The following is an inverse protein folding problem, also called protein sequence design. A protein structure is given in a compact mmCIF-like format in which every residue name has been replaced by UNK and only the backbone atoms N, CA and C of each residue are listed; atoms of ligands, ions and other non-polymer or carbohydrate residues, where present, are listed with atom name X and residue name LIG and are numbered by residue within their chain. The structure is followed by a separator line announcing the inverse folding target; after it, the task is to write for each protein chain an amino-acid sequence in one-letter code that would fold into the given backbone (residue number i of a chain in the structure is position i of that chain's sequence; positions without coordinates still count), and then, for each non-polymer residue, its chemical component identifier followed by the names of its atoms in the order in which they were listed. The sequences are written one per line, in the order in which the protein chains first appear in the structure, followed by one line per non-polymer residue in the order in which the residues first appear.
data_IF_423747194598
#
_entry.id   IF_423747194598
#
_cell.length_a   1.000
_cell.length_b   1.000
_cell.length_c   1.000
_cell.angle_alpha   90.00
_cell.angle_beta   90.00
_cell.angle_gamma   90.00
#
_symmetry.space_group_name_H-M   'P 1'
#
loop_
_entity.id
_entity.type
_entity.pdbx_description
1 polymer ?
#
# COMPACT_ATOMS: atom_id res chain seq x y z
N UNK A 1 -10.20 -4.86 -22.22
CA UNK A 1 -9.02 -4.03 -21.42
C UNK A 1 -9.78 -4.05 -19.88
N UNK A 2 -8.73 -4.57 -19.10
CA UNK A 2 -9.14 -4.44 -17.85
C UNK A 2 -10.15 -3.15 -17.09
N UNK A 3 -10.81 -3.49 -16.83
CA UNK A 3 -11.76 -2.36 -16.25
C UNK A 3 -10.82 -1.46 -15.39
N UNK A 4 -11.13 -0.07 -15.23
CA UNK A 4 -10.18 0.29 -13.97
C UNK A 4 -11.20 0.45 -12.84
N UNK A 5 -10.36 -0.16 -11.82
CA UNK A 5 -10.70 0.41 -10.24
C UNK A 5 -10.77 1.40 -9.95
N UNK A 6 -11.89 2.10 -9.57
CA UNK A 6 -12.21 3.92 -8.69
C UNK A 6 -12.70 3.44 -7.41
N UNK A 7 -11.77 3.76 -6.34
CA UNK A 7 -12.33 4.03 -4.74
C UNK A 7 -13.26 4.93 -4.56
N UNK A 8 -14.32 4.84 -4.23
CA UNK A 8 -15.09 5.56 -3.05
C UNK A 8 -14.57 5.53 -1.64
N UNK A 9 -13.61 6.61 -1.12
CA UNK A 9 -13.28 6.85 0.27
C UNK A 9 -14.21 7.26 1.09
N UNK A 10 -14.63 6.07 2.10
CA UNK A 10 -15.36 6.57 3.24
C UNK A 10 -14.66 6.56 4.56
N UNK A 11 -14.14 7.60 4.96
CA UNK A 11 -13.45 7.63 6.10
C UNK A 11 -13.97 7.71 7.20
N UNK A 12 -14.11 6.89 8.14
CA UNK A 12 -14.61 6.91 9.31
C UNK A 12 -13.86 6.99 10.75
N UNK A 13 -14.50 8.02 11.21
CA UNK A 13 -13.61 8.18 12.57
C UNK A 13 -13.25 7.00 13.47
N UNK A 14 -11.91 7.43 13.89
CA UNK A 14 -11.57 6.05 14.99
C UNK A 14 -12.36 5.83 15.95
N UNK A 15 -13.59 5.72 16.15
CA UNK A 15 -14.32 6.00 17.35
C UNK A 15 -14.30 4.30 18.31
N UNK A 16 -13.54 3.21 17.10
CA UNK A 16 -14.02 1.58 17.74
C UNK A 16 -12.49 1.59 18.39
N UNK A 17 -11.20 2.04 18.38
CA UNK A 17 -10.32 1.77 18.97
C UNK A 17 -9.89 2.38 19.93
N UNK A 18 -9.76 1.70 21.32
CA UNK A 18 -9.79 1.68 22.65
C UNK A 18 -8.03 2.34 22.80
N UNK A 19 -7.26 1.97 21.84
CA UNK A 19 -6.07 1.95 21.82
C UNK A 19 -5.38 3.27 21.19
N UNK A 20 -4.32 4.33 21.96
CA UNK A 20 -3.88 5.40 22.06
C UNK A 20 -2.34 5.10 20.94
N UNK A 21 -2.43 4.22 19.59
CA UNK A 21 -0.95 4.05 18.99
C UNK A 21 -0.13 5.30 18.87
N UNK A 22 1.50 4.84 18.96
CA UNK A 22 1.91 5.93 19.10
C UNK A 22 2.12 6.97 17.69
N UNK A 23 2.17 6.13 16.21
CA UNK A 23 2.22 7.21 15.48
C UNK A 23 0.24 8.15 14.93
N UNK A 24 -0.83 7.66 15.53
CA UNK A 24 -1.68 7.37 15.21
C UNK A 24 -2.32 9.21 16.05
N UNK A 25 -3.07 9.83 15.44
CA UNK A 25 -3.54 11.36 15.98
C UNK A 25 -4.98 11.25 16.05
N UNK A 26 -5.28 10.53 17.09
CA UNK A 26 -6.92 10.52 17.43
C UNK A 26 -6.82 11.74 18.33
N UNK A 27 -6.34 12.55 18.86
CA UNK A 27 -6.77 14.01 19.16
C UNK A 27 -7.30 15.10 18.40
N UNK A 28 -6.41 15.02 16.94
CA UNK A 28 -6.93 16.30 16.09
C UNK A 28 -8.13 15.67 14.79
N UNK A 29 -8.59 13.97 15.18
CA UNK A 29 -9.14 13.75 14.25
C UNK A 29 -11.04 13.81 14.95
N UNK A 30 -10.61 13.85 16.59
CA UNK A 30 -11.82 13.85 17.32
C UNK A 30 -11.79 15.76 17.26
N UNK A 31 -11.08 16.26 17.18
CA UNK A 31 -11.64 17.83 17.51
C UNK A 31 -12.63 18.44 16.34
N UNK A 32 -12.63 17.68 15.59
CA UNK A 32 -13.66 17.97 14.32
C UNK A 32 -14.90 17.10 14.10
N UNK A 33 -15.02 16.39 15.46
CA UNK A 33 -16.25 15.42 14.88
C UNK A 33 -17.48 15.64 14.74
N UNK A 34 -17.94 15.73 12.67
CA UNK A 34 -19.02 15.99 12.24
C UNK A 34 -19.28 14.39 12.63
N UNK A 35 -20.43 14.01 13.34
CA UNK A 35 -21.25 12.27 13.45
C UNK A 35 -21.32 12.37 11.92
N UNK A 36 -20.50 10.90 11.51
CA UNK A 36 -21.05 10.34 10.41
C UNK A 36 -22.70 9.57 10.07
N UNK A 37 -23.41 11.06 9.53
CA UNK A 37 -24.89 10.37 9.25
C UNK A 37 -24.73 9.65 7.95
N UNK A 38 -26.05 9.41 8.02
CA UNK A 38 -26.59 8.28 6.86
C UNK A 38 -26.50 9.11 5.23
N UNK A 39 -26.90 10.35 5.62
CA UNK A 39 -26.92 11.84 4.43
C UNK A 39 -25.22 11.64 3.88
N UNK A 40 -23.98 11.67 5.01
CA UNK A 40 -22.43 12.00 4.29
C UNK A 40 -22.52 10.63 3.66
N UNK A 41 -22.83 9.03 4.16
CA UNK A 41 -22.86 8.64 3.56
C UNK A 41 -22.85 8.21 1.68
N UNK A 42 -24.31 8.62 1.57
CA UNK A 42 -25.14 8.88 0.74
C UNK A 42 -24.68 9.71 -0.31
N UNK A 43 -24.46 10.88 0.19
CA UNK A 43 -23.99 12.24 -0.67
C UNK A 43 -22.64 11.84 -1.24
N UNK A 44 -21.79 11.11 -0.08
CA UNK A 44 -19.92 10.77 -0.62
C UNK A 44 -20.13 10.01 -1.90
N UNK A 45 -20.53 8.94 -1.63
CA UNK A 45 -20.89 8.28 -2.83
C UNK A 45 -21.81 8.48 -4.02
N UNK A 46 -23.01 9.13 -3.94
CA UNK A 46 -23.42 9.70 -5.05
C UNK A 46 -22.37 11.15 -5.94
N UNK A 47 -21.62 11.78 -5.34
CA UNK A 47 -20.62 12.62 -5.48
C UNK A 47 -19.91 12.38 -6.38
N UNK A 48 -19.24 11.10 -5.84
CA UNK A 48 -18.31 10.25 -6.49
C UNK A 48 -18.59 9.58 -7.72
N UNK A 49 -20.03 9.20 -7.88
CA UNK A 49 -20.53 8.40 -9.16
C UNK A 49 -20.64 9.14 -9.91
N UNK A 50 -21.24 10.72 -9.67
CA UNK A 50 -20.95 11.85 -10.75
C UNK A 50 -20.24 11.48 -11.63
N UNK A 51 -18.79 11.80 -11.46
CA UNK A 51 -17.64 12.29 -11.98
C UNK A 51 -16.72 10.80 -12.07
N UNK A 52 -17.09 10.01 -12.30
CA UNK A 52 -16.71 7.90 -12.20
C UNK A 52 -17.30 8.52 -13.83
N UNK A 53 -16.18 7.72 -14.86
CA UNK A 53 -16.09 6.55 -16.03
C UNK A 53 -17.68 6.03 -15.44
N UNK A 54 -18.07 5.73 -17.24
CA UNK A 54 -19.15 4.88 -17.36
C UNK A 54 -18.95 3.19 -17.28
N UNK A 55 -17.69 2.76 -17.82
CA UNK A 55 -17.00 2.00 -17.74
C UNK A 55 -15.87 1.25 -16.47
N UNK A 56 -15.76 2.25 -15.46
CA UNK A 56 -15.31 1.83 -14.14
C UNK A 56 -15.87 0.43 -13.05
N UNK A 57 -14.83 0.03 -12.88
CA UNK A 57 -15.04 -1.05 -11.74
C UNK A 57 -15.29 -0.32 -10.52
N UNK A 58 -16.19 -0.21 -9.54
CA UNK A 58 -16.07 0.93 -8.62
C UNK A 58 -16.33 -0.13 -6.80
N UNK A 59 -15.65 0.69 -6.45
CA UNK A 59 -15.62 -0.04 -5.03
C UNK A 59 -15.65 0.88 -3.80
N UNK A 60 -16.58 1.26 -3.59
CA UNK A 60 -17.05 1.66 -1.78
C UNK A 60 -16.14 0.84 -0.53
N UNK A 61 -15.03 1.67 0.30
CA UNK A 61 -14.26 1.78 0.73
C UNK A 61 -14.49 2.32 2.10
N UNK A 62 -14.26 1.39 3.53
CA UNK A 62 -14.74 2.02 5.21
C UNK A 62 -12.87 2.38 5.49
N UNK A 63 -12.49 3.31 5.19
CA UNK A 63 -11.46 3.57 5.63
C UNK A 63 -11.31 4.16 7.59
N UNK A 64 -10.36 3.67 8.07
CA UNK A 64 -10.02 4.11 9.72
C UNK A 64 -9.73 2.97 10.66
N UNK A 65 -9.08 1.67 10.06
CA UNK A 65 -8.71 1.25 10.71
C UNK A 65 -9.20 0.45 12.10
N UNK A 66 -10.23 0.62 12.36
CA UNK A 66 -10.75 -0.27 13.27
C UNK A 66 -12.67 -0.53 12.86
N UNK A 67 -13.34 -0.18 11.78
CA UNK A 67 -14.64 -0.44 11.89
C UNK A 67 -15.52 -1.23 12.33
N UNK A 68 -14.93 -2.46 12.37
CA UNK A 68 -15.94 -4.26 13.20
C UNK A 68 -15.26 -3.13 14.40
N UNK A 69 -14.73 -2.32 15.38
CA UNK A 69 -15.21 -2.10 16.73
C UNK A 69 -15.77 -0.93 17.39
N UNK A 70 -16.52 -0.42 15.92
CA UNK A 70 -17.72 0.23 16.15
C UNK A 70 -19.35 0.14 16.35
N UNK A 71 -19.92 0.51 17.34
CA UNK A 71 -21.46 -0.27 17.44
C UNK A 71 -22.13 -0.72 16.34
N UNK A 72 -22.23 -2.10 16.67
CA UNK A 72 -22.61 -2.57 15.62
C UNK A 72 -24.21 -2.22 14.69
N UNK A 73 -24.87 -1.28 15.52
CA UNK A 73 -26.23 -0.87 14.65
C UNK A 73 -25.55 0.45 13.91
N UNK A 74 -24.57 0.84 13.66
CA UNK A 74 -23.76 1.90 12.96
C UNK A 74 -22.96 0.91 11.82
N UNK A 75 -22.42 -0.04 12.19
CA UNK A 75 -21.60 -0.75 11.25
C UNK A 75 -22.65 -1.16 10.11
N UNK A 76 -23.56 -1.57 10.95
CA UNK A 76 -24.98 -2.00 10.32
C UNK A 76 -25.70 -0.91 9.11
N UNK A 77 -26.07 0.05 9.71
CA UNK A 77 -26.02 1.49 9.07
C UNK A 77 -25.09 1.09 7.51
N UNK A 78 -23.91 1.78 8.20
CA UNK A 78 -22.74 2.38 6.70
C UNK A 78 -23.18 1.32 5.57
N UNK A 79 -22.95 -0.82 6.36
CA UNK A 79 -23.21 -1.36 5.25
C UNK A 79 -24.28 -1.55 4.50
N UNK A 80 -25.03 -1.41 5.51
CA UNK A 80 -26.59 -1.48 4.73
C UNK A 80 -26.54 -0.54 3.31
N UNK A 81 -26.62 0.80 3.62
CA UNK A 81 -26.48 1.59 2.58
C UNK A 81 -25.79 1.51 1.00
N UNK A 82 -24.10 1.00 1.65
CA UNK A 82 -23.53 0.40 0.27
C UNK A 82 -23.69 -0.82 -0.19
N UNK A 83 -24.39 -1.79 0.40
CA UNK A 83 -25.09 -3.11 0.18
C UNK A 83 -26.11 -2.45 -1.14
N UNK A 84 -27.24 -1.10 -0.98
CA UNK A 84 -27.81 -1.01 -1.13
C UNK A 84 -27.28 -0.10 -2.79
N UNK A 85 -26.45 0.20 -3.16
CA UNK A 85 -25.75 1.16 -4.12
C UNK A 85 -25.14 -0.98 -4.78
N UNK A 86 -24.93 -1.29 -4.20
CA UNK A 86 -23.99 -2.90 -4.67
C UNK A 86 -25.46 -3.67 -5.40
N UNK A 87 -26.30 -3.31 -4.48
CA UNK A 87 -27.48 -4.60 -5.29
C UNK A 87 -28.28 -3.65 -6.63
N UNK A 88 -28.54 -2.35 -6.43
CA UNK A 88 -28.67 -1.48 -7.90
C UNK A 88 -27.47 -1.38 -8.93
N UNK A 89 -26.40 -2.12 -8.75
CA UNK A 89 -25.04 -2.23 -9.89
C UNK A 89 -24.81 -0.95 -10.01
N UNK A 90 -24.67 -0.10 -9.38
CA UNK A 90 -23.77 1.65 -8.61
C UNK A 90 -22.29 1.20 -8.56
N UNK A 91 -22.20 -0.03 -8.05
CA UNK A 91 -20.65 -0.43 -7.64
C UNK A 91 -20.66 -1.79 -7.59
N UNK A 92 -19.29 -2.27 -7.49
CA UNK A 92 -19.47 -3.59 -7.99
C UNK A 92 -18.52 -3.87 -6.34
N UNK A 93 -17.84 -3.43 -5.61
CA UNK A 93 -17.68 -3.93 -3.86
C UNK A 93 -17.73 -3.27 -2.92
N UNK A 94 -17.48 -4.14 -2.12
CA UNK A 94 -17.48 -3.31 -0.61
C UNK A 94 -16.24 -3.56 0.15
N UNK A 95 -15.23 -2.56 0.13
CA UNK A 95 -14.02 -3.41 1.80
C UNK A 95 -13.90 -2.38 2.84
N UNK A 96 -13.59 -2.61 4.21
CA UNK A 96 -13.52 -2.50 5.06
C UNK A 96 -11.70 -2.39 5.88
N UNK A 97 -11.47 -1.35 6.52
CA UNK A 97 -10.60 -1.58 7.15
C UNK A 97 -10.87 -1.79 8.42
N UNK A 98 -9.98 -2.71 9.65
CA UNK A 98 -10.34 -3.14 10.55
C UNK A 98 -9.00 -3.55 11.49
N UNK A 99 -9.42 -3.85 12.96
CA UNK A 99 -7.66 -4.69 13.66
C UNK A 99 -8.02 -5.95 13.41
N UNK A 100 -6.82 -6.79 13.54
CA UNK A 100 -7.19 -8.01 13.81
C UNK A 100 -7.40 -8.95 14.77
N UNK A 101 -7.60 -8.18 15.85
CA UNK A 101 -8.45 -8.75 17.54
C UNK A 101 -9.96 -8.40 17.42
N UNK A 102 -10.20 -7.78 16.26
CA UNK A 102 -11.81 -7.16 16.37
C UNK A 102 -12.52 -8.37 15.01
N UNK A 103 -11.94 -9.24 14.86
CA UNK A 103 -12.17 -10.70 13.83
C UNK A 103 -12.75 -11.42 14.93
N UNK A 104 -13.99 -11.80 14.76
CA UNK A 104 -14.49 -13.01 15.24
C UNK A 104 -15.75 -13.68 14.00
N UNK A 105 -16.35 -14.48 14.76
CA UNK A 105 -17.50 -15.67 13.87
C UNK A 105 -18.75 -14.25 13.17
N UNK A 106 -18.68 -13.73 14.63
CA UNK A 106 -20.54 -13.18 14.31
C UNK A 106 -20.03 -11.53 13.48
N UNK A 107 -19.14 -11.03 13.72
CA UNK A 107 -18.41 -10.17 12.66
C UNK A 107 -18.38 -10.39 10.94
N UNK A 108 -17.74 -11.43 10.76
CA UNK A 108 -17.45 -12.18 9.40
C UNK A 108 -18.87 -12.53 9.12
N UNK A 109 -19.68 -12.93 9.88
CA UNK A 109 -21.25 -13.65 9.73
C UNK A 109 -21.91 -12.21 8.86
N UNK A 110 -21.99 -10.89 9.92
CA UNK A 110 -22.04 -9.56 9.75
C UNK A 110 -21.91 -9.56 7.99
N UNK A 111 -20.20 -9.25 8.19
CA UNK A 111 -19.75 -8.50 7.16
C UNK A 111 -20.45 -9.47 5.31
N UNK A 112 -20.39 -11.06 5.86
CA UNK A 112 -21.08 -11.62 4.82
C UNK A 112 -22.24 -11.45 4.37
N UNK A 113 -23.28 -11.01 5.41
CA UNK A 113 -25.08 -10.76 5.01
C UNK A 113 -24.52 -8.80 4.44
N UNK A 114 -24.12 -8.31 4.90
CA UNK A 114 -23.81 -7.02 3.77
C UNK A 114 -22.82 -7.70 2.52
N UNK A 115 -22.68 -8.72 1.69
CA UNK A 115 -21.65 -8.75 0.88
C UNK A 115 -20.70 -7.60 0.65
N UNK A 116 -19.83 -7.73 1.92
CA UNK A 116 -18.37 -7.18 1.92
C UNK A 116 -17.76 -8.32 0.88
N UNK A 117 -17.03 -7.57 0.44
CA UNK A 117 -16.08 -8.98 -0.90
C UNK A 117 -14.53 -9.11 -0.06
N UNK A 118 -14.02 -7.18 0.46
CA UNK A 118 -12.80 -7.20 0.84
C UNK A 118 -12.33 -6.73 2.22
N UNK A 119 -11.65 -7.97 2.77
CA UNK A 119 -11.07 -6.75 4.26
C UNK A 119 -9.15 -7.16 4.31
N UNK A 120 -9.55 -5.64 4.90
CA UNK A 120 -8.50 -5.02 5.16
C UNK A 120 -7.83 -5.42 6.52
N UNK A 121 -6.56 -5.77 7.17
CA UNK A 121 -6.28 -5.68 8.52
C UNK A 121 -5.13 -5.08 8.80
N UNK A 122 -5.36 -3.99 9.89
CA UNK A 122 -4.17 -3.27 10.29
C UNK A 122 -2.98 -4.13 10.97
N UNK A 123 -2.19 -4.64 10.69
CA UNK A 123 -1.18 -5.46 10.67
C UNK A 123 0.20 -4.51 11.68
N UNK A 124 0.41 -3.63 11.19
CA UNK A 124 1.71 -2.79 11.17
C UNK A 124 2.95 -3.55 11.04
N UNK A 125 3.15 -4.69 11.69
CA UNK A 125 3.79 -5.34 11.79
C UNK A 125 3.96 -6.71 12.66
N UNK A 126 4.51 -7.85 12.84
CA UNK A 126 4.53 -9.44 13.09
C UNK A 126 5.80 -9.28 14.36
N UNK A 127 6.15 -8.75 14.41
CA UNK A 127 7.26 -8.18 15.67
C UNK A 127 7.13 -7.66 17.19
N UNK A 128 6.70 -8.64 18.28
CA UNK A 128 6.20 -8.18 19.35
C UNK A 128 6.44 -6.92 19.81
N UNK A 129 7.76 -6.76 19.96
CA UNK A 129 8.45 -5.22 20.18
C UNK A 129 8.00 -4.11 19.46
N UNK A 130 8.37 -4.05 18.57
CA UNK A 130 7.47 -3.09 17.79
C UNK A 130 6.16 -3.07 17.95
N UNK A 131 5.20 -4.03 18.05
CA UNK A 131 3.69 -3.72 18.34
C UNK A 131 3.62 -3.45 19.67
N UNK A 132 4.16 -3.63 20.92
CA UNK A 132 3.98 -2.85 22.18
C UNK A 132 5.00 -1.48 21.91
N UNK A 133 5.88 -1.26 21.62
CA UNK A 133 6.31 0.26 21.71
C UNK A 133 5.49 1.11 20.93
N UNK A 134 4.56 0.72 19.79
CA UNK A 134 3.81 1.57 18.61
C UNK A 134 2.28 1.56 19.84
N UNK A 135 2.10 0.62 20.82
CA UNK A 135 0.83 0.60 21.40
C UNK A 135 0.26 0.21 21.07
N UNK A 136 0.03 -0.70 19.90
CA UNK A 136 -0.67 -0.92 18.83
C UNK A 136 -2.07 -1.86 19.68
N UNK A 137 -1.98 -2.73 20.53
CA UNK A 137 -2.83 -3.03 21.32
C UNK A 137 -3.15 -4.41 20.86
N UNK A 138 -2.91 -5.32 19.81
CA UNK A 138 -3.01 -6.18 19.19
C UNK A 138 -1.79 -7.13 19.20
N UNK A 139 -1.33 -8.50 19.56
CA UNK A 139 -0.58 -9.53 18.93
C UNK A 139 -0.37 -9.94 17.44
N UNK A 140 1.29 -10.37 16.92
CA UNK A 140 0.99 -11.42 15.97
C UNK A 140 0.09 -12.05 16.08
N UNK A 141 0.16 -12.82 17.71
CA UNK A 141 -1.17 -14.19 16.96
C UNK A 141 -2.56 -13.54 17.02
N UNK A 142 -3.29 -12.59 16.83
CA UNK A 142 -4.30 -12.05 17.01
C UNK A 142 -4.37 -11.96 15.44
N UNK A 143 -3.53 -11.43 14.64
CA UNK A 143 -3.24 -11.35 13.11
C UNK A 143 -3.77 -12.84 12.17
N UNK A 144 -2.64 -13.85 13.33
CA UNK A 144 -2.78 -15.13 12.67
C UNK A 144 -4.32 -16.15 12.92
N UNK A 145 -4.79 -15.58 13.68
CA UNK A 145 -6.23 -15.90 14.15
C UNK A 145 -7.48 -15.42 13.39
N UNK A 146 -6.97 -14.49 13.11
CA UNK A 146 -7.53 -13.33 12.64
C UNK A 146 -7.96 -13.90 10.79
N UNK A 147 -6.47 -14.03 10.12
CA UNK A 147 -6.50 -14.58 8.89
C UNK A 147 -7.11 -16.13 8.93
N UNK A 148 -6.35 -16.78 9.94
CA UNK A 148 -7.04 -18.02 9.49
C UNK A 148 -8.85 -18.14 9.58
N UNK A 149 -9.47 -17.17 10.45
CA UNK A 149 -10.94 -17.22 10.38
C UNK A 149 -11.55 -16.51 9.50
N UNK A 150 -11.20 -15.34 8.79
CA UNK A 150 -11.07 -14.86 7.22
C UNK A 150 -11.03 -16.19 6.12
N UNK A 151 -10.17 -17.15 6.40
CA UNK A 151 -9.63 -17.49 5.13
C UNK A 151 -11.48 -18.96 5.11
N UNK A 152 -12.07 -18.76 5.91
CA UNK A 152 -13.13 -19.80 6.55
C UNK A 152 -14.10 -18.78 5.27
N UNK A 153 -14.43 -18.42 5.00
CA UNK A 153 -14.91 -16.89 4.07
C UNK A 153 -14.76 -16.97 2.72
N UNK A 154 -15.07 -16.20 1.78
CA UNK A 154 -14.78 -16.50 0.73
C UNK A 154 -14.39 -14.63 0.43
N UNK A 155 -13.97 -14.13 1.81
CA UNK A 155 -13.47 -12.71 1.68
C UNK A 155 -11.91 -12.59 1.29
N UNK A 156 -11.70 -11.06 0.03
CA UNK A 156 -10.25 -11.38 -0.27
C UNK A 156 -9.92 -10.85 0.99
N UNK A 157 -8.33 -10.67 0.86
CA UNK A 157 -8.02 -10.59 2.60
C UNK A 157 -6.57 -9.33 1.85
N UNK A 158 -6.52 -8.43 2.66
CA UNK A 158 -5.45 -7.62 2.59
C UNK A 158 -4.50 -7.20 3.89
N UNK A 159 -3.42 -7.02 3.67
CA UNK A 159 -2.57 -7.08 5.06
C UNK A 159 -1.77 -5.51 5.15
N UNK A 160 -1.91 -4.70 6.14
CA UNK A 160 -1.27 -3.21 6.33
C UNK A 160 -0.14 -3.60 7.28
N UNK A 161 1.14 -2.99 6.28
CA UNK A 161 2.08 -3.07 7.28
C UNK A 161 2.73 -1.87 7.10
N UNK A 162 3.56 -1.31 8.57
CA UNK A 162 4.18 -0.34 8.69
C UNK A 162 6.14 -0.73 9.21
N UNK A 163 6.64 0.14 8.12
CA UNK A 163 8.41 0.17 8.18
C UNK A 163 8.87 1.32 9.34
N UNK A 164 9.42 1.17 10.42
CA UNK A 164 10.37 2.32 10.66
C UNK A 164 9.61 2.66 11.82
N UNK A 165 8.69 1.78 12.88
CA UNK A 165 8.30 2.10 13.93
C UNK A 165 9.03 2.19 14.86
N UNK A 166 8.47 2.16 16.23
CA UNK A 166 9.53 2.66 16.96
C UNK A 166 10.07 1.20 17.80
N UNK A 167 11.75 0.78 17.64
CA UNK A 167 11.69 -0.67 17.99
C UNK A 167 12.10 -1.67 16.46
N UNK A 168 11.60 -1.05 15.49
CA UNK A 168 11.88 -2.27 13.95
C UNK A 168 13.17 -1.29 13.97
N UNK A 169 13.66 -2.41 12.44
CA UNK A 169 14.73 -2.38 11.92
C UNK A 169 14.62 -3.17 10.52
N UNK A 170 15.77 -2.94 10.18
CA UNK A 170 15.57 -4.07 9.02
C UNK A 170 15.09 -5.28 8.92
N UNK A 171 16.41 -5.84 9.80
CA UNK A 171 15.68 -7.58 9.66
C UNK A 171 14.11 -8.17 10.18
N UNK A 172 13.70 -6.91 10.96
CA UNK A 172 12.35 -7.20 11.70
C UNK A 172 11.50 -6.57 10.25
N UNK A 173 11.23 -5.64 9.99
CA UNK A 173 10.90 -5.25 8.82
C UNK A 173 10.81 -6.48 8.07
N UNK A 174 11.65 -7.33 7.61
CA UNK A 174 12.06 -8.11 6.57
C UNK A 174 11.31 -9.67 7.06
N UNK A 175 11.51 -9.69 8.56
CA UNK A 175 10.86 -11.64 8.82
C UNK A 175 9.44 -11.03 9.38
N UNK A 176 8.97 -10.02 9.21
CA UNK A 176 7.75 -9.16 8.87
C UNK A 176 6.72 -9.36 7.47
N UNK A 177 7.41 -9.19 6.65
CA UNK A 177 7.14 -9.46 5.18
C UNK A 177 7.65 -11.26 5.26
N UNK A 178 8.36 -12.03 5.46
CA UNK A 178 8.23 -13.63 5.79
C UNK A 178 7.16 -14.43 6.44
N UNK A 179 6.87 -13.49 7.19
CA UNK A 179 5.79 -14.07 8.12
C UNK A 179 4.48 -13.65 7.64
N UNK A 180 4.02 -12.52 6.88
CA UNK A 180 3.27 -12.23 6.30
C UNK A 180 3.08 -13.12 4.86
N UNK A 181 4.10 -13.47 4.07
CA UNK A 181 4.05 -14.32 3.22
C UNK A 181 3.49 -16.12 3.35
N UNK A 182 3.63 -16.45 4.82
CA UNK A 182 3.07 -17.61 5.18
C UNK A 182 1.80 -17.34 5.79
N UNK A 183 1.12 -16.00 6.02
CA UNK A 183 -0.17 -15.78 5.94
C UNK A 183 -1.08 -15.44 4.74
N UNK A 184 -0.09 -15.86 3.63
CA UNK A 184 -0.97 -15.74 1.90
C UNK A 184 -2.16 -14.93 1.68
N UNK A 185 -1.92 -13.91 2.48
CA UNK A 185 -2.81 -12.71 1.82
C UNK A 185 -3.08 -12.73 0.53
N UNK A 186 -3.91 -11.89 -0.08
CA UNK A 186 -4.13 -11.66 -1.94
C UNK A 186 -3.24 -10.22 -1.97
N UNK A 187 -3.24 -9.52 -1.19
CA UNK A 187 -2.57 -8.07 -1.39
C UNK A 187 -1.49 -7.51 -0.02
N UNK A 188 -1.07 -6.72 -0.14
CA UNK A 188 -0.18 -5.93 1.10
C UNK A 188 -0.36 -4.33 0.12
N UNK A 189 -0.33 -3.70 1.54
CA UNK A 189 0.22 -2.21 1.48
C UNK A 189 1.15 -1.88 2.73
N UNK A 190 2.02 -1.30 1.94
CA UNK A 190 3.71 -0.86 2.67
C UNK A 190 3.54 0.41 2.90
N UNK A 191 3.73 0.74 4.36
CA UNK A 191 3.77 2.50 4.89
C UNK A 191 4.89 2.71 5.65
N UNK A 192 5.65 3.40 5.39
CA UNK A 192 6.61 3.92 6.14
C UNK A 192 6.19 5.09 7.48
N UNK A 193 6.17 4.87 8.78
CA UNK A 193 6.22 5.46 9.82
C UNK A 193 6.71 7.41 9.64
N UNK A 194 5.61 8.26 9.54
CA UNK A 194 5.72 9.06 9.95
C UNK A 194 5.37 10.03 11.20
N UNK A 195 6.13 11.30 11.32
CA UNK A 195 6.14 11.40 12.70
C UNK A 195 4.54 12.52 12.15
N UNK A 196 3.49 12.71 12.68
CA UNK A 196 2.52 13.68 12.51
C UNK A 196 2.52 14.13 13.42
N UNK A 197 2.01 15.30 13.73
CA UNK A 197 1.45 16.41 14.44
C UNK A 197 0.79 15.88 15.46
N UNK A 198 0.44 16.69 16.73
CA UNK A 198 0.15 16.14 17.66
C UNK A 198 -0.12 14.57 18.00
N UNK A 199 0.69 13.86 17.46
CA UNK A 199 0.73 12.65 17.79
C UNK A 199 2.11 12.55 19.10
N UNK A 200 1.78 10.99 19.60
CA UNK A 200 3.13 10.77 20.57
C UNK A 200 4.29 10.48 19.67
N UNK A 201 4.43 10.16 18.42
CA UNK A 201 5.90 9.80 18.03
C UNK A 201 6.26 11.32 17.90
N UNK A 202 5.86 12.55 17.71
CA UNK A 202 6.38 13.84 17.49
C UNK A 202 6.95 14.16 18.55
N UNK A 203 6.33 13.91 20.01
CA UNK A 203 6.65 14.01 21.19
C UNK A 203 8.46 13.49 21.41
N UNK A 204 8.39 12.33 21.00
CA UNK A 204 9.35 11.36 20.79
C UNK A 204 10.38 11.70 19.94
N UNK A 205 9.96 12.53 18.96
CA UNK A 205 10.98 13.13 17.79
C UNK A 205 11.54 14.17 18.70
N UNK A 206 10.73 15.07 19.24
CA UNK A 206 11.30 16.21 19.20
C UNK A 206 12.33 16.31 20.53
N UNK A 207 12.15 15.59 21.57
CA UNK A 207 12.70 14.87 22.85
C UNK A 207 14.26 14.04 22.23
N UNK A 208 14.27 13.71 20.99
CA UNK A 208 15.73 12.93 20.39
C UNK A 208 15.40 11.38 20.55
N UNK A 209 13.98 10.94 21.04
CA UNK A 209 14.26 9.58 21.14
C UNK A 209 13.24 8.09 19.88
N UNK A 210 13.10 9.07 19.16
CA UNK A 210 12.66 8.66 18.01
C UNK A 210 13.72 9.40 16.78
N UNK A 211 13.88 8.79 15.87
CA UNK A 211 14.12 8.92 14.54
C UNK A 211 13.85 8.40 13.39
N UNK A 212 13.04 8.94 12.52
CA UNK A 212 12.07 8.05 11.38
C UNK A 212 13.16 7.86 10.49
N UNK A 213 12.91 7.03 9.33
CA UNK A 213 14.01 6.72 8.72
C UNK A 213 13.60 8.00 7.58
N UNK A 214 15.37 7.49 6.81
CA UNK A 214 15.18 8.88 5.34
C UNK A 214 14.29 7.72 4.51
N UNK A 215 13.78 9.16 3.67
CA UNK A 215 13.60 8.83 2.04
C UNK A 215 14.21 7.29 1.57
N UNK A 216 15.47 7.39 1.65
CA UNK A 216 16.48 6.21 0.80
C UNK A 216 16.45 4.99 1.82
N UNK A 217 15.64 4.68 2.66
CA UNK A 217 15.97 3.97 3.72
C UNK A 217 15.11 3.11 3.55
N UNK A 218 13.96 4.25 3.48
CA UNK A 218 12.30 3.83 3.83
C UNK A 218 11.97 2.88 2.23
N UNK A 219 12.70 3.52 0.95
CA UNK A 219 12.76 3.11 -0.22
C UNK A 219 13.56 1.84 -0.29
N UNK A 220 14.66 1.72 0.78
CA UNK A 220 15.47 0.07 0.23
C UNK A 220 14.50 -1.32 0.91
N UNK A 221 14.13 -0.65 2.25
CA UNK A 221 13.73 -1.51 3.14
C UNK A 221 12.38 -1.69 1.97
N UNK A 222 11.25 -0.96 1.71
CA UNK A 222 10.10 -1.40 0.98
C UNK A 222 10.40 -2.09 -0.32
N UNK A 223 11.30 -1.80 -1.05
CA UNK A 223 11.82 -2.35 -2.14
C UNK A 223 11.93 -4.29 -1.85
N UNK A 224 12.79 -4.64 -0.98
CA UNK A 224 13.27 -5.91 -0.57
C UNK A 224 11.64 -6.16 0.08
N UNK A 225 10.93 -5.75 0.59
CA UNK A 225 9.73 -6.51 1.06
C UNK A 225 9.24 -6.63 -0.21
N UNK A 226 9.15 -5.89 -1.56
CA UNK A 226 8.28 -5.83 -2.03
C UNK A 226 8.86 -7.01 -3.48
N UNK A 227 9.58 -7.31 -3.94
CA UNK A 227 10.58 -8.39 -4.09
C UNK A 227 10.15 -9.95 -3.53
N UNK A 228 10.06 -9.59 -2.02
CA UNK A 228 9.66 -10.75 -1.32
C UNK A 228 7.89 -11.32 -1.24
N UNK A 229 7.12 -10.62 -1.76
CA UNK A 229 5.66 -10.38 -2.33
C UNK A 229 5.59 -10.48 -3.41
N UNK A 230 5.78 -10.02 -4.53
CA UNK A 230 5.66 -10.14 -5.48
C UNK A 230 6.55 -11.65 -6.07
N UNK A 231 7.70 -12.30 -5.41
CA UNK A 231 7.96 -13.62 -5.77
C UNK A 231 7.26 -14.64 -4.90
N UNK A 232 6.30 -14.39 -3.88
CA UNK A 232 5.30 -15.05 -3.60
C UNK A 232 4.10 -14.81 -3.88
N UNK A 233 3.90 -14.45 -5.53
CA UNK A 233 2.36 -13.80 -5.91
C UNK A 233 1.57 -12.88 -4.78
N UNK A 234 2.03 -12.29 -4.25
CA UNK A 234 1.06 -11.29 -3.55
C UNK A 234 1.25 -10.09 -3.83
N UNK A 235 -0.18 -9.48 -4.45
CA UNK A 235 0.30 -8.18 -4.71
C UNK A 235 0.42 -6.90 -3.84
N UNK A 236 1.52 -5.76 -4.39
CA UNK A 236 1.45 -4.63 -3.53
C UNK A 236 0.89 -3.69 -3.90
N UNK A 237 -0.24 -3.74 -3.51
CA UNK A 237 -1.14 -2.22 -3.98
C UNK A 237 -1.12 -1.13 -3.71
N UNK A 238 -0.14 -0.70 -2.79
CA UNK A 238 0.33 0.64 -2.43
C UNK A 238 1.46 0.61 -1.46
N UNK A 239 2.52 1.62 -1.85
CA UNK A 239 3.76 1.60 -0.63
C UNK A 239 3.56 3.46 -0.83
N UNK A 240 3.63 3.87 0.41
CA UNK A 240 3.60 5.31 1.40
C UNK A 240 1.69 5.39 1.50
N UNK A 241 2.18 6.77 2.16
CA UNK A 241 0.62 7.02 2.40
C UNK A 241 0.08 8.08 0.93
N UNK A 242 -1.46 7.95 1.15
CA UNK A 242 -2.38 8.53 0.63
C UNK A 242 -2.29 9.95 0.65
N UNK A 243 -1.86 10.91 -0.35
CA UNK A 243 -2.04 12.20 0.13
C UNK A 243 -3.37 12.82 -0.48
N UNK A 244 -4.02 12.74 1.26
CA UNK A 244 -5.36 13.59 1.07
C UNK A 244 -5.23 15.09 1.33
N UNK A 245 -6.23 15.59 1.40
CA UNK A 245 -6.19 17.47 1.27
C UNK A 245 -5.52 17.80 2.73
N UNK A 246 -5.93 16.71 4.06
CA UNK A 246 -5.21 17.19 4.92
C UNK A 246 -3.34 16.67 5.22
N UNK A 247 -3.17 15.16 4.61
CA UNK A 247 -1.79 15.26 4.85
C UNK A 247 -0.95 15.90 3.60
N UNK A 248 -0.74 16.71 3.94
CA UNK A 248 0.66 17.44 3.02
C UNK A 248 1.83 17.50 3.83
N UNK A 249 2.68 17.33 2.99
CA UNK A 249 4.08 17.73 3.58
C UNK A 249 3.71 19.30 3.94
N UNK A 250 4.22 19.88 4.77
CA UNK A 250 4.01 21.18 5.87
C UNK A 250 2.32 21.50 6.12
N UNK A 251 1.61 20.78 5.98
CA UNK A 251 0.12 20.84 7.03
C UNK A 251 0.87 19.71 8.36
N UNK A 252 0.95 18.71 8.48
CA UNK A 252 0.77 17.62 9.09
C UNK A 252 1.55 16.77 9.36
N UNK A 253 2.61 16.26 8.49
CA UNK A 253 4.08 15.58 8.24
C UNK A 253 5.31 16.62 9.13
N UNK A 254 5.24 16.08 9.91
CA UNK A 254 6.79 16.82 10.84
C UNK A 254 7.80 16.72 10.75
N UNK A 255 8.13 15.22 10.33
CA UNK A 255 9.53 14.42 9.70
C UNK A 255 9.20 13.27 9.33
N UNK A 256 10.28 12.38 8.66
CA UNK A 256 10.17 11.51 7.93
C UNK A 256 10.02 11.36 6.64
N UNK A 257 10.07 9.78 5.97
CA UNK A 257 10.24 9.53 4.67
C UNK A 257 8.86 10.02 4.03
N UNK A 258 8.31 11.05 3.86
CA UNK A 258 7.16 11.08 2.80
C UNK A 258 7.28 11.65 1.45
N UNK A 259 6.73 10.88 0.53
CA UNK A 259 6.72 11.42 -0.50
C UNK A 259 5.58 11.09 -1.86
N UNK A 260 5.03 11.76 -2.71
CA UNK A 260 3.92 11.55 -2.98
C UNK A 260 3.71 10.57 -4.10
N UNK A 261 4.67 10.21 -4.60
CA UNK A 261 4.85 8.85 -5.10
C UNK A 261 6.17 7.89 -4.88
N UNK A 262 5.67 7.51 -3.64
CA UNK A 262 7.00 6.44 -3.09
C UNK A 262 6.97 5.42 -3.47
N UNK A 263 5.33 4.52 -4.04
CA UNK A 263 5.60 3.83 -4.53
C UNK A 263 6.57 3.00 -6.15
N UNK A 264 6.00 4.46 -6.52
CA UNK A 264 7.11 5.28 -7.97
C UNK A 264 8.81 4.88 -7.89
N UNK A 265 9.09 5.11 -6.99
CA UNK A 265 10.40 5.46 -6.29
C UNK A 265 11.08 3.54 -6.04
N UNK A 266 10.60 3.11 -5.44
CA UNK A 266 10.38 1.80 -5.06
C UNK A 266 10.41 0.84 -6.11
N UNK A 267 9.67 1.19 -7.02
CA UNK A 267 9.50 0.46 -8.27
C UNK A 267 10.44 0.52 -9.48
N UNK A 268 10.83 2.08 -9.33
CA UNK A 268 12.20 2.39 -9.85
C UNK A 268 13.64 2.04 -9.30
N UNK A 269 13.47 1.75 -8.21
CA UNK A 269 14.44 0.89 -7.56
C UNK A 269 15.12 -0.16 -7.91
N UNK A 270 13.73 -1.10 -8.11
CA UNK A 270 13.65 -2.14 -8.60
C UNK A 270 13.93 -2.66 -9.80
N UNK A 271 13.69 -1.66 -10.79
CA UNK A 271 13.58 -2.02 -12.38
C UNK A 271 15.07 -1.56 -12.37
N UNK A 272 15.83 -0.58 -11.72
CA UNK A 272 17.12 -0.58 -11.48
C UNK A 272 18.31 -1.77 -11.47
N UNK A 273 17.74 -2.82 -10.24
CA UNK A 273 18.33 -3.77 -9.76
C UNK A 273 17.67 -4.68 -11.25
N UNK A 274 17.10 -4.95 -12.02
CA UNK A 274 16.71 -5.67 -13.14
C UNK A 274 17.75 -5.45 -14.21
N UNK A 275 17.34 -3.91 -14.56
CA UNK A 275 18.62 -3.45 -15.24
C UNK A 275 20.39 -4.02 -15.07
N UNK A 276 20.35 -3.92 -13.84
CA UNK A 276 21.47 -3.56 -13.65
C UNK A 276 22.29 -5.62 -13.99
N UNK A 277 21.28 -6.00 -13.66
CA UNK A 277 21.42 -7.56 -14.05
C UNK A 277 21.66 -8.44 -15.23
N UNK A 278 20.12 -7.35 -15.92
CA UNK A 278 20.80 -7.61 -17.60
C UNK A 278 21.62 -7.11 -18.05
N UNK A 279 22.30 -6.09 -17.88
CA UNK A 279 23.57 -5.26 -18.22
C UNK A 279 24.91 -6.29 -18.05
N UNK A 280 24.50 -6.67 -16.48
CA UNK A 280 25.70 -7.81 -16.57
C UNK A 280 25.80 -8.97 -16.84
N UNK A 281 24.53 -9.86 -17.05
CA UNK A 281 24.26 -10.97 -17.65
C UNK A 281 24.67 -10.85 -19.08
N UNK A 282 24.16 -10.16 -19.94
CA UNK A 282 24.32 -9.90 -21.44
C UNK A 282 25.55 -9.03 -21.72
N UNK A 283 27.04 -8.82 -20.93
CA UNK A 283 27.56 -7.90 -20.77
C UNK A 283 27.80 -6.73 -22.00
N UNK A 284 26.40 -6.06 -21.54
CA UNK A 284 26.09 -4.64 -22.51
C UNK A 284 27.00 -3.84 -21.70
N UNK A 285 27.71 -2.94 -22.42
CA UNK A 285 28.99 -2.07 -22.40
C UNK A 285 29.17 -1.43 -23.49
N UNK A 286 29.68 0.41 -23.57
CA UNK A 286 30.34 0.81 -24.69
C UNK A 286 29.60 0.89 -25.59
N UNK A 287 28.15 0.91 -25.85
CA UNK A 287 27.49 0.24 -26.87
C UNK A 287 26.16 1.68 -26.71
N UNK A 288 25.35 1.08 -27.72
CA UNK A 288 23.89 2.22 -27.57
C UNK A 288 22.63 1.28 -27.06
N UNK A 289 21.99 1.78 -25.83
CA UNK A 289 21.12 0.74 -25.80
C UNK A 289 19.64 1.94 -25.59
N UNK A 290 18.73 1.52 -26.19
CA UNK A 290 17.27 1.62 -25.96
C UNK A 290 16.60 0.84 -25.51
N UNK A 291 15.98 1.33 -24.80
CA UNK A 291 14.38 0.80 -24.02
C UNK A 291 13.42 0.84 -24.38
N UNK A 292 12.42 0.15 -24.51
CA UNK A 292 11.30 0.21 -24.83
C UNK A 292 10.18 0.58 -23.47
N UNK A 293 9.17 0.80 -23.22
CA UNK A 293 8.14 0.66 -22.20
C UNK A 293 7.12 1.48 -22.85
N UNK A 294 5.92 1.04 -22.06
CA UNK A 294 4.50 1.91 -22.59
C UNK A 294 4.67 3.64 -21.61
N UNK A 295 3.74 4.18 -22.33
CA UNK A 295 3.53 5.45 -21.81
C UNK A 295 3.83 6.06 -19.82
N UNK A 296 3.11 5.20 -19.29
CA UNK A 296 3.13 4.87 -17.96
C UNK A 296 4.11 4.18 -17.10
N UNK A 297 5.12 3.60 -18.03
CA UNK A 297 6.67 2.95 -17.03
C UNK A 297 7.24 3.86 -17.48
N UNK A 298 7.19 4.69 -18.24
CA UNK A 298 9.01 5.10 -18.95
C UNK A 298 9.38 5.56 -18.25
N UNK A 299 8.64 7.13 -17.16
CA UNK A 299 9.50 7.49 -16.22
C UNK A 299 9.62 6.69 -14.89
N UNK A 300 9.00 5.71 -14.96
CA UNK A 300 10.13 4.88 -13.62
C UNK A 300 10.68 4.48 -14.09
N UNK A 301 11.23 3.79 -15.19
CA UNK A 301 12.51 3.21 -15.92
C UNK A 301 13.59 3.93 -16.01
N UNK A 302 13.21 5.62 -16.55
CA UNK A 302 13.83 6.35 -16.28
C UNK A 302 14.68 6.80 -15.03
N UNK A 303 13.73 6.97 -14.08
CA UNK A 303 13.84 7.21 -12.66
C UNK A 303 14.01 8.69 -11.85
N UNK A 304 13.76 8.71 -10.96
CA UNK A 304 13.37 10.02 -10.24
C UNK A 304 14.51 11.20 -10.71
N UNK A 305 14.52 12.28 -10.94
CA UNK A 305 15.83 13.10 -11.60
C UNK A 305 16.65 12.12 -12.88
N UNK A 306 16.23 11.65 -13.61
CA UNK A 306 16.89 10.71 -14.44
C UNK A 306 17.63 9.89 -14.10
N UNK A 307 17.75 9.47 -12.52
CA UNK A 307 18.71 8.61 -11.31
C UNK A 307 19.12 7.45 -12.44
N UNK A 308 18.51 6.56 -12.99
CA UNK A 308 18.35 5.18 -13.36
C UNK A 308 19.40 5.46 -14.16
N UNK A 309 18.50 6.48 -15.24
CA UNK A 309 19.54 6.61 -16.85
C UNK A 309 20.81 6.84 -16.23
N UNK A 310 21.22 8.33 -15.70
CA UNK A 310 22.19 8.13 -15.60
C UNK A 310 23.66 7.70 -14.43
N UNK A 311 23.13 6.63 -13.77
CA UNK A 311 23.47 5.61 -13.38
C UNK A 311 23.98 4.70 -13.95
N UNK A 312 22.68 4.13 -14.82
CA UNK A 312 23.42 3.19 -15.98
C UNK A 312 24.69 3.63 -17.14
N UNK A 313 24.41 4.88 -17.56
CA UNK A 313 25.21 5.42 -18.84
C UNK A 313 26.49 5.23 -17.59
N UNK A 314 26.72 6.05 -16.69
CA UNK A 314 28.29 5.79 -16.19
C UNK A 314 28.78 4.96 -15.66
N UNK A 315 27.65 4.05 -15.34
CA UNK A 315 28.61 2.17 -14.95
C UNK A 315 29.06 1.57 -15.79
N UNK A 316 27.80 1.37 -17.17
CA UNK A 316 28.72 0.49 -18.04
C UNK A 316 28.87 1.45 -19.21
N UNK A 317 29.52 2.50 -19.23
CA UNK A 317 29.98 3.47 -20.73
C UNK A 317 28.94 3.22 -21.44
N UNK A 318 27.39 3.76 -21.28
CA UNK A 318 26.58 2.99 -22.07
C UNK A 318 25.88 4.74 -22.61
N UNK A 319 25.06 4.80 -24.11
CA UNK A 319 24.49 5.88 -24.05
C UNK A 319 22.91 5.57 -24.55
N UNK A 320 21.95 5.65 -23.41
CA UNK A 320 20.40 5.32 -23.43
C UNK A 320 19.85 6.11 -23.58
N UNK A 321 18.80 5.32 -24.93
CA UNK A 321 17.73 6.03 -25.53
C UNK A 321 16.11 5.19 -24.89
N UNK A 322 15.21 6.07 -24.59
CA UNK A 322 14.04 6.00 -24.12
C UNK A 322 12.65 6.12 -24.98
N UNK A 323 12.29 4.57 -25.82
CA UNK A 323 10.86 4.86 -26.47
C UNK A 323 9.98 4.49 -26.13
N UNK A 324 8.52 5.43 -26.23
CA UNK A 324 7.36 4.71 -26.37
C UNK A 324 6.67 3.43 -27.00
N UNK A 325 6.21 2.21 -26.58
CA UNK A 325 5.62 1.61 -27.41
C UNK A 325 4.35 1.10 -26.52
N UNK A 326 3.05 1.63 -26.84
CA UNK A 326 1.69 1.30 -26.01
C UNK A 326 1.33 -0.11 -26.59
N UNK A 327 2.12 -0.64 -27.19
CA UNK A 327 1.77 -2.10 -26.85
C UNK A 327 1.69 -3.12 -26.17
N UNK A 328 2.75 -2.72 -25.30
CA UNK A 328 3.77 -3.27 -24.02
C UNK A 328 2.33 -2.87 -22.82
N UNK A 329 2.33 -3.91 -22.10
CA UNK A 329 1.48 -4.05 -21.24
C UNK A 329 2.82 -3.55 -19.75
N UNK A 330 2.23 -2.96 -18.49
CA UNK A 330 3.13 -2.49 -17.60
C UNK A 330 4.13 -3.29 -16.99
N UNK A 331 3.81 -4.90 -17.49
CA UNK A 331 4.81 -5.47 -16.67
C UNK A 331 6.31 -6.17 -17.52
N UNK A 332 6.29 -5.54 -18.81
CA UNK A 332 7.26 -5.76 -20.25
C UNK A 332 7.64 -4.35 -20.68
N UNK A 333 9.31 -5.06 -20.57
CA UNK A 333 9.74 -3.99 -20.69
C UNK A 333 11.00 -4.54 -21.77
N UNK A 334 11.14 -3.80 -23.04
CA UNK A 334 12.52 -4.23 -24.04
C UNK A 334 13.69 -3.27 -24.32
N UNK A 335 14.56 -3.99 -23.72
CA UNK A 335 16.00 -3.16 -24.10
C UNK A 335 16.97 -3.80 -25.69
N UNK A 336 16.97 -2.41 -26.19
CA UNK A 336 17.59 -3.09 -27.39
C UNK A 336 19.27 -2.16 -27.38
N UNK A 337 20.25 -3.25 -27.90
CA UNK A 337 21.63 -3.20 -28.39
C UNK A 337 21.87 -3.26 -29.73
N UNK A 338 23.02 -2.64 -30.72
CA UNK A 338 23.24 -2.87 -31.63
C UNK A 338 23.10 -4.42 -32.23
N UNK A 339 23.12 -5.64 -30.76
CA UNK A 339 23.44 -6.81 -31.68
C UNK A 339 22.46 -7.93 -30.83
N UNK A 340 21.55 -7.03 -30.14
CA UNK A 340 20.33 -8.20 -29.14
C UNK A 340 19.13 -7.30 -28.77
N UNK A 341 18.05 -8.32 -28.87
CA UNK A 341 16.86 -7.67 -28.50
C UNK A 341 16.78 -8.20 -27.28
N UNK A 342 16.45 -7.83 -25.89
CA UNK A 342 15.61 -8.47 -24.70
C UNK A 342 14.24 -8.13 -24.15
N UNK A 343 13.55 -9.11 -23.98
CA UNK A 343 11.89 -8.58 -23.58
C UNK A 343 12.01 -9.52 -22.57
N UNK A 344 11.97 -8.70 -21.24
CA UNK A 344 11.45 -8.64 -19.95
C UNK A 344 10.24 -8.47 -19.24
N UNK A 345 9.89 -9.17 -18.69
CA UNK A 345 8.67 -9.41 -17.66
C UNK A 345 9.34 -8.39 -16.27
N UNK A 346 8.73 -7.98 -16.13
CA UNK A 346 9.38 -7.10 -14.42
C UNK A 346 9.34 -8.52 -13.38
N UNK A 347 7.86 -9.16 -13.46
CA UNK A 347 7.37 -9.86 -12.33
C UNK A 347 8.30 -11.17 -12.57
N UNK A 348 8.49 -11.89 -13.59
CA UNK A 348 8.73 -12.60 -13.93
C UNK A 348 10.26 -12.79 -13.61
N UNK A 349 11.08 -11.42 -14.26
CA UNK A 349 12.44 -11.50 -13.58
C UNK A 349 12.60 -11.48 -12.31
N UNK A 350 11.77 -11.41 -11.71
CA UNK A 350 11.58 -10.97 -9.92
C UNK A 350 11.60 -12.44 -9.28
N UNK A 351 10.69 -12.93 -10.01
CA UNK A 351 10.47 -14.66 -9.42
C UNK A 351 11.52 -15.76 -9.72
N UNK A 352 12.27 -15.32 -10.86
CA UNK A 352 13.75 -16.23 -11.27
C UNK A 352 14.77 -15.92 -10.57
N UNK A 353 15.13 -14.22 -10.57
CA UNK A 353 16.43 -13.90 -10.69
C UNK A 353 16.22 -13.57 -9.16
N UNK A 354 15.38 -12.87 -8.61
CA UNK A 354 15.73 -12.25 -6.84
C UNK A 354 15.22 -13.42 -5.69
#
# INVERSE_FOLDING_TARGET
MKKKMYIIPLFIPHLGCPFKCVFCNQNSITGQQQEITEEYVRQTIETHLKTLPSNAEIEVSFFGGSFTGIPQDKQNLYLGIAKEYLDKGKIDAIRLSTRPDYIDTEILQNLKRYKVSIIELGVQSMDEEVLLKSRRGHTSEDVVKAVNLIRQYDFKLGLQIMIGLPGDNLEKSLNTAYKIVELKPDFVRIYPALVIKNTYLERMYKEGRFFPLTLQEAVEISKKMYIIFIKNNIDVIRIGLQTTENINYNKDVVAGPFHPAMGQLVESSVILDILIRVFEDKNISNTKVTIFSNERRISTIIGQKKFNKLFLEKKYNVKMEFKILNSLTDDKIVVCTDKKIMRISITDFIKNNF
#
